data_IF_718648049366
#
_entry.id   IF_718648049366
#
_cell.length_a   1.000
_cell.length_b   1.000
_cell.length_c   1.000
_cell.angle_alpha   90.00
_cell.angle_beta   90.00
_cell.angle_gamma   90.00
#
_symmetry.space_group_name_H-M   'P 1'
#
loop_
_entity.id
_entity.type
_entity.pdbx_description
1 polymer ?
#
# COMPACT_ATOMS: atom_id res chain seq x y z
N UNK A 1 -29.22 -12.84 -51.38
CA UNK A 1 -28.09 -12.21 -51.38
C UNK A 1 -27.96 -11.22 -50.24
N UNK A 2 -27.42 -11.47 -49.16
CA UNK A 2 -27.37 -10.49 -47.80
C UNK A 2 -26.70 -9.76 -48.20
N UNK A 3 -27.07 -8.16 -47.54
CA UNK A 3 -26.58 -7.28 -47.67
C UNK A 3 -25.73 -6.79 -46.53
N UNK A 4 -24.21 -6.40 -46.46
CA UNK A 4 -23.12 -6.65 -46.21
C UNK A 4 -23.46 -5.62 -44.77
N UNK A 5 -23.00 -5.76 -43.52
CA UNK A 5 -23.27 -4.83 -42.68
C UNK A 5 -22.79 -3.76 -42.87
N UNK A 6 -22.90 -2.56 -42.75
CA UNK A 6 -22.43 -0.90 -43.06
C UNK A 6 -20.99 -1.03 -41.82
N UNK A 7 -19.96 -1.38 -41.60
CA UNK A 7 -19.11 -0.76 -40.67
C UNK A 7 -18.53 0.13 -40.30
N UNK A 8 -19.21 1.06 -40.95
CA UNK A 8 -18.41 2.72 -40.38
C UNK A 8 -18.72 3.24 -39.31
N UNK A 9 -19.81 2.75 -38.34
CA UNK A 9 -20.39 3.45 -37.62
C UNK A 9 -19.70 3.01 -36.04
N UNK A 10 -19.15 1.87 -36.40
CA UNK A 10 -18.62 0.89 -35.07
C UNK A 10 -17.24 1.46 -34.87
N UNK A 11 -16.36 2.21 -36.24
CA UNK A 11 -14.79 2.92 -36.08
C UNK A 11 -15.05 3.97 -35.48
N UNK A 12 -16.05 4.49 -35.57
CA UNK A 12 -16.32 6.49 -34.82
C UNK A 12 -16.49 6.17 -33.82
N UNK A 13 -17.55 5.17 -33.21
CA UNK A 13 -17.59 5.19 -32.00
C UNK A 13 -16.39 4.43 -30.91
N UNK A 14 -15.64 3.52 -31.66
CA UNK A 14 -14.11 3.54 -31.33
C UNK A 14 -13.56 4.18 -31.09
N UNK A 15 -13.13 5.53 -31.86
CA UNK A 15 -12.43 6.27 -31.63
C UNK A 15 -12.81 7.62 -30.74
N UNK A 16 -14.17 7.49 -30.79
CA UNK A 16 -14.58 8.64 -29.65
C UNK A 16 -14.51 8.00 -28.18
N UNK A 17 -14.61 6.38 -28.29
CA UNK A 17 -14.52 5.67 -27.10
C UNK A 17 -13.23 5.89 -26.33
N UNK A 18 -11.65 5.90 -27.16
CA UNK A 18 -10.84 6.20 -27.02
C UNK A 18 -10.52 7.50 -26.44
N UNK A 19 -10.76 8.30 -27.10
CA UNK A 19 -10.58 9.88 -26.35
C UNK A 19 -11.32 10.29 -25.56
N UNK A 20 -12.59 9.50 -25.01
CA UNK A 20 -13.40 9.87 -24.22
C UNK A 20 -12.57 8.52 -22.19
N UNK A 21 -12.11 7.78 -22.85
CA UNK A 21 -11.19 7.04 -22.13
C UNK A 21 -9.56 8.45 -21.78
N UNK A 22 -9.09 8.66 -22.63
CA UNK A 22 -7.88 9.35 -22.21
C UNK A 22 -8.62 10.69 -21.42
N UNK A 23 -9.46 11.48 -21.67
CA UNK A 23 -10.10 12.91 -20.85
C UNK A 23 -10.26 11.74 -19.60
N UNK A 24 -10.67 10.65 -18.98
CA UNK A 24 -10.82 10.43 -18.01
C UNK A 24 -9.74 10.12 -17.15
N UNK A 25 -8.94 9.18 -18.03
CA UNK A 25 -7.25 9.14 -17.39
C UNK A 25 -6.42 10.06 -16.80
N UNK A 26 -6.86 11.45 -17.67
CA UNK A 26 -5.93 12.31 -17.71
C UNK A 26 -6.46 13.42 -16.45
N UNK A 27 -7.79 13.75 -16.04
CA UNK A 27 -8.79 14.40 -15.21
C UNK A 27 -8.04 13.25 -13.85
N UNK A 28 -8.08 11.91 -13.61
CA UNK A 28 -7.67 11.16 -12.82
C UNK A 28 -6.30 11.38 -12.05
N UNK A 29 -5.31 11.68 -13.25
CA UNK A 29 -4.08 11.71 -12.91
C UNK A 29 -3.98 12.94 -12.22
N UNK A 30 -4.45 14.14 -13.24
CA UNK A 30 -4.37 16.10 -12.31
C UNK A 30 -5.26 15.76 -10.89
N UNK A 31 -6.19 15.07 -10.98
CA UNK A 31 -7.13 14.80 -8.90
C UNK A 31 -6.28 14.33 -8.12
N UNK A 32 -5.25 13.07 -9.07
CA UNK A 32 -4.56 12.47 -7.72
C UNK A 32 -2.99 13.31 -7.47
N UNK A 33 -2.75 14.28 -8.78
CA UNK A 33 -1.79 15.55 -8.45
C UNK A 33 -2.35 16.34 -7.22
N UNK A 34 -2.98 16.77 -7.60
CA UNK A 34 -3.93 17.90 -6.62
C UNK A 34 -3.94 17.21 -5.18
N UNK A 35 -4.38 15.85 -5.27
CA UNK A 35 -4.36 14.95 -4.07
C UNK A 35 -3.32 14.96 -3.15
N UNK A 36 -1.97 14.79 -3.91
CA UNK A 36 -0.99 14.48 -3.57
C UNK A 36 -0.14 15.79 -2.72
N UNK A 37 -0.59 16.87 -3.95
CA UNK A 37 0.25 18.49 -3.04
C UNK A 37 -0.72 19.16 -2.26
N UNK A 38 -1.96 18.46 -1.65
CA UNK A 38 -2.89 19.53 -0.47
C UNK A 38 -1.84 17.73 0.55
N UNK A 39 -1.32 17.00 0.84
CA UNK A 39 -0.86 15.28 1.77
C UNK A 39 -1.39 14.50 1.62
N UNK A 40 -3.20 14.37 0.74
CA UNK A 40 -3.58 13.26 0.78
C UNK A 40 -2.84 12.03 1.05
N UNK A 41 -3.43 10.74 1.33
CA UNK A 41 -2.85 9.61 1.07
C UNK A 41 -3.48 9.06 -0.11
N UNK A 42 -3.02 9.16 -0.49
CA UNK A 42 -3.74 7.96 -1.79
C UNK A 42 -3.15 6.60 -1.65
N UNK A 43 -4.76 5.64 -1.71
CA UNK A 43 -4.40 4.43 -1.44
C UNK A 43 -4.71 3.67 -0.17
N UNK A 44 -4.55 2.55 -0.36
CA UNK A 44 -4.75 1.34 0.95
C UNK A 44 -4.17 1.98 2.23
N UNK A 45 -4.49 2.09 3.40
CA UNK A 45 -3.81 2.24 4.22
C UNK A 45 -3.24 1.39 4.73
N UNK A 46 -1.80 1.89 5.90
CA UNK A 46 -1.02 1.24 6.53
C UNK A 46 -1.86 -0.07 7.47
N UNK A 47 -1.38 -1.24 6.91
CA UNK A 47 -1.70 -2.44 7.44
C UNK A 47 -1.62 -2.44 9.31
N UNK A 48 -0.35 -1.67 10.15
CA UNK A 48 -0.07 -1.76 11.18
C UNK A 48 -0.28 -0.23 11.96
N UNK A 49 -0.66 0.05 12.77
CA UNK A 49 -0.36 1.92 13.45
C UNK A 49 0.95 1.90 13.92
N UNK A 50 1.72 3.08 13.85
CA UNK A 50 3.12 3.11 14.58
C UNK A 50 3.49 2.77 15.98
N UNK A 51 1.79 2.90 16.92
CA UNK A 51 2.05 2.55 17.96
C UNK A 51 1.83 1.13 18.24
N UNK A 52 1.61 -0.14 17.30
CA UNK A 52 1.60 -1.17 17.36
C UNK A 52 3.33 -1.68 16.80
N UNK A 53 3.71 -0.56 16.00
CA UNK A 53 5.13 -1.68 15.61
C UNK A 53 6.19 -0.84 16.92
N UNK A 54 6.06 -0.18 17.68
CA UNK A 54 6.64 0.43 19.17
C UNK A 54 6.25 -0.85 19.90
N UNK A 55 5.35 -1.02 20.12
CA UNK A 55 4.76 -1.96 21.23
C UNK A 55 5.21 -3.97 20.67
N UNK A 56 5.71 -3.78 19.32
CA UNK A 56 6.12 -5.14 18.86
C UNK A 56 7.23 -5.07 19.22
N UNK A 57 8.27 -3.96 18.70
CA UNK A 57 9.48 -3.90 19.24
C UNK A 57 10.13 -4.28 20.58
N UNK A 58 8.94 -3.53 21.82
CA UNK A 58 9.22 -3.14 22.63
C UNK A 58 9.44 -5.12 23.23
N UNK A 59 8.25 -5.66 23.27
CA UNK A 59 7.79 -7.08 23.17
C UNK A 59 8.87 -8.23 22.63
N UNK A 60 9.42 -7.94 21.42
CA UNK A 60 10.77 -8.57 20.39
C UNK A 60 11.72 -8.26 21.27
N UNK A 61 12.19 -7.18 22.21
CA UNK A 61 13.76 -7.30 23.11
C UNK A 61 13.48 -7.76 23.96
N UNK A 62 12.58 -8.83 24.60
CA UNK A 62 12.59 -9.48 25.66
C UNK A 62 12.85 -11.05 25.11
N UNK A 63 13.95 -11.71 25.83
CA UNK A 63 14.59 -12.84 24.94
C UNK A 63 13.67 -13.47 25.04
N UNK A 64 12.66 -14.41 25.43
CA UNK A 64 11.56 -15.01 25.64
C UNK A 64 10.47 -14.88 25.08
N UNK A 65 10.07 -13.78 24.46
CA UNK A 65 9.29 -13.40 23.61
C UNK A 65 8.93 -13.99 21.77
N UNK A 66 8.44 -14.98 21.42
CA UNK A 66 8.07 -14.75 20.24
C UNK A 66 7.32 -14.46 19.51
N UNK A 67 8.11 -14.20 18.09
CA UNK A 67 7.34 -13.66 16.96
C UNK A 67 6.29 -14.14 16.96
N UNK A 68 6.13 -15.43 16.78
CA UNK A 68 4.42 -15.73 16.27
C UNK A 68 3.25 -15.08 17.53
N UNK A 69 3.65 -15.06 18.57
CA UNK A 69 3.16 -14.96 20.03
C UNK A 69 2.67 -13.49 19.73
N UNK A 70 3.67 -12.38 19.05
CA UNK A 70 3.35 -11.21 19.13
C UNK A 70 2.61 -10.49 17.98
N UNK A 71 2.69 -11.54 17.15
CA UNK A 71 1.91 -11.01 15.77
C UNK A 71 0.45 -11.48 15.89
N UNK A 72 0.53 -13.03 16.64
CA UNK A 72 -0.93 -12.99 16.93
C UNK A 72 -1.67 -12.17 18.31
N UNK A 73 -0.74 -11.64 19.19
CA UNK A 73 -1.67 -10.76 20.51
C UNK A 73 -1.69 -9.33 19.36
N UNK A 74 -0.64 -8.96 18.51
CA UNK A 74 -1.54 -7.98 17.80
C UNK A 74 -2.25 -7.70 16.63
N UNK A 75 -2.45 -8.48 16.44
CA UNK A 75 -3.77 -9.03 15.65
C UNK A 75 -2.83 -9.21 14.24
N UNK A 76 -1.65 -8.69 13.55
CA UNK A 76 -0.90 -8.35 12.46
C UNK A 76 -0.33 -10.34 11.90
N UNK A 77 -0.24 -9.94 10.71
CA UNK A 77 0.44 -11.17 10.41
C UNK A 77 1.78 -11.39 10.57
N UNK A 78 2.52 -12.44 10.62
CA UNK A 78 4.34 -12.46 10.65
C UNK A 78 4.95 -11.66 9.85
N UNK A 79 4.60 -12.23 8.50
CA UNK A 79 5.16 -11.29 7.21
C UNK A 79 4.91 -10.12 7.03
N UNK A 80 3.61 -9.29 7.75
CA UNK A 80 3.81 -7.98 8.25
C UNK A 80 4.63 -7.38 9.26
N UNK A 81 4.84 -8.36 10.20
CA UNK A 81 5.57 -7.88 11.37
C UNK A 81 7.04 -7.79 10.73
N UNK A 82 7.34 -8.74 10.14
CA UNK A 82 8.58 -8.95 9.37
C UNK A 82 9.33 -7.60 8.45
N UNK A 83 8.09 -6.97 7.84
CA UNK A 83 8.31 -5.84 6.54
C UNK A 83 8.79 -4.60 7.52
N UNK A 84 7.96 -4.51 8.86
CA UNK A 84 7.91 -3.57 9.31
C UNK A 84 8.70 -3.27 11.07
N UNK A 85 9.30 -4.54 11.05
CA UNK A 85 10.11 -4.69 12.18
C UNK A 85 11.72 -5.41 11.52
N UNK A 86 12.56 -4.33 10.84
CA UNK A 86 13.48 -5.24 9.84
C UNK A 86 14.85 -5.85 10.35
N UNK A 87 15.08 -5.46 11.38
CA UNK A 87 15.77 -6.38 12.43
C UNK A 87 15.71 -7.58 12.65
N UNK A 88 14.28 -8.06 12.28
CA UNK A 88 13.81 -9.75 12.52
C UNK A 88 14.72 -10.10 11.25
N UNK A 89 14.90 -9.55 10.34
CA UNK A 89 15.42 -10.10 9.39
C UNK A 89 17.02 -10.39 9.13
N UNK A 90 17.77 -9.58 9.71
CA UNK A 90 18.90 -9.90 10.20
C UNK A 90 19.41 -10.92 11.05
N UNK A 91 18.73 -11.16 11.31
CA UNK A 91 18.95 -12.18 12.74
C UNK A 91 19.39 -11.38 14.39
N UNK A 92 19.06 -10.12 14.19
CA UNK A 92 19.05 -9.75 15.44
C UNK A 92 18.14 -9.72 16.07
N UNK A 93 17.82 -9.49 17.54
CA UNK A 93 17.13 -8.98 18.41
C UNK A 93 16.86 -7.57 18.73
N UNK A 94 16.14 -6.73 18.42
CA UNK A 94 15.66 -5.28 18.40
C UNK A 94 16.66 -4.72 20.10
N UNK A 95 17.37 -4.06 19.76
CA UNK A 95 18.05 -3.41 21.37
C UNK A 95 17.10 -2.91 21.75
N UNK A 96 16.29 -3.16 23.39
CA UNK A 96 15.70 -2.33 24.28
C UNK A 96 16.20 -0.59 24.05
N UNK A 97 15.80 0.46 23.03
CA UNK A 97 15.92 1.81 23.38
C UNK A 97 16.46 2.23 21.85
N UNK A 98 16.98 1.52 21.16
CA UNK A 98 17.38 1.69 19.63
C UNK A 98 16.23 2.78 18.95
N UNK A 99 16.76 4.00 18.80
CA UNK A 99 16.07 4.99 18.79
C UNK A 99 15.02 5.01 17.01
N UNK A 100 13.67 5.06 17.22
CA UNK A 100 13.26 5.34 15.98
C UNK A 100 13.54 5.94 14.95
N UNK A 101 14.05 5.13 13.79
CA UNK A 101 13.98 5.61 12.35
C UNK A 101 12.34 5.92 12.26
N UNK A 102 12.12 7.18 11.68
CA UNK A 102 10.71 7.57 11.08
C UNK A 102 10.38 6.16 10.08
N UNK A 103 9.59 5.48 10.67
CA UNK A 103 8.70 4.25 9.12
C UNK A 103 8.03 5.13 8.03
N UNK A 104 8.60 5.82 7.04
CA UNK A 104 7.57 7.01 6.87
C UNK A 104 6.64 6.08 6.12
N UNK A 105 5.22 6.55 6.78
CA UNK A 105 4.36 5.58 6.68
C UNK A 105 4.13 6.55 5.21
N UNK A 106 4.55 5.96 4.25
CA UNK A 106 4.06 6.85 2.67
C UNK A 106 2.62 5.97 2.30
#
# INVERSE_FOLDING_TARGET
MMPTPHYAGFHVFAVLAELIRELIVQGTVEGMAEARARGERIGRPPAVTAEQILHARSMLAEPEASVTFIAKLLGISRTTLHKYVPELEAGGRPAVGAQVAPVELG
#
